data_IF_053406365081
#
_entry.id   IF_053406365081
#
_cell.length_a   1.000
_cell.length_b   1.000
_cell.length_c   1.000
_cell.angle_alpha   90.00
_cell.angle_beta   90.00
_cell.angle_gamma   90.00
#
_symmetry.space_group_name_H-M   'P 1'
#
loop_
_entity.id
_entity.type
_entity.pdbx_description
1 polymer ?
#
# COMPACT_ATOMS: atom_id res chain seq x y z
N UNK A 1 -38.17 -50.29 -8.98
CA UNK A 1 -36.99 -50.06 -7.98
C UNK A 1 -36.42 -48.46 -7.68
N UNK A 2 -36.95 -47.75 -7.23
CA UNK A 2 -36.53 -46.04 -7.85
C UNK A 2 -35.09 -45.89 -6.72
N UNK A 3 -34.15 -45.90 -6.94
CA UNK A 3 -32.86 -45.46 -6.23
C UNK A 3 -32.62 -43.89 -6.15
N UNK A 4 -33.15 -43.80 -4.31
CA UNK A 4 -33.47 -42.45 -4.07
C UNK A 4 -31.12 -42.01 -3.93
N UNK A 5 -31.10 -40.63 -4.96
CA UNK A 5 -29.87 -40.50 -4.69
C UNK A 5 -29.37 -39.54 -3.56
N UNK A 6 -29.57 -39.89 -2.19
CA UNK A 6 -28.89 -38.48 -0.97
C UNK A 6 -28.19 -37.87 -1.90
N UNK A 7 -28.69 -36.18 -2.61
CA UNK A 7 -27.27 -35.42 -2.41
C UNK A 7 -26.89 -35.10 -1.13
N UNK A 8 -25.94 -36.02 -0.40
CA UNK A 8 -25.16 -34.88 1.18
C UNK A 8 -25.02 -33.72 0.43
N UNK A 9 -25.63 -32.58 0.69
CA UNK A 9 -24.94 -31.14 0.88
C UNK A 9 -24.27 -30.76 1.96
N UNK A 10 -22.80 -30.83 2.26
CA UNK A 10 -21.63 -30.79 2.96
C UNK A 10 -21.51 -29.21 2.83
N UNK A 11 -22.32 -28.70 3.97
CA UNK A 11 -21.75 -27.09 4.30
C UNK A 11 -20.55 -27.01 4.20
N UNK A 12 -20.20 -26.07 2.74
CA UNK A 12 -18.84 -25.31 2.40
C UNK A 12 -18.85 -24.36 3.34
N UNK A 13 -18.05 -24.83 4.65
CA UNK A 13 -17.47 -23.67 5.65
C UNK A 13 -16.53 -23.17 4.68
N UNK A 14 -16.82 -22.08 4.45
CA UNK A 14 -15.99 -20.86 3.64
C UNK A 14 -15.24 -20.01 5.03
N UNK A 15 -14.18 -21.26 5.86
CA UNK A 15 -13.39 -20.15 6.04
C UNK A 15 -13.44 -18.88 5.72
N UNK A 16 -13.40 -17.73 5.32
CA UNK A 16 -13.40 -16.38 5.70
C UNK A 16 -11.82 -16.25 6.41
N UNK A 17 -10.54 -16.49 5.50
CA UNK A 17 -9.66 -16.18 6.45
C UNK A 17 -9.21 -14.47 6.40
N UNK A 18 -9.84 -14.20 7.98
CA UNK A 18 -9.88 -12.86 8.28
C UNK A 18 -7.97 -12.52 8.30
N UNK A 19 -7.44 -12.41 7.02
CA UNK A 19 -5.88 -11.80 7.27
C UNK A 19 -5.88 -10.21 7.16
N UNK A 20 -4.82 -10.24 7.18
CA UNK A 20 -4.68 -8.63 7.26
C UNK A 20 -3.49 -8.47 6.30
N UNK A 21 -4.10 -7.44 4.86
CA UNK A 21 -3.19 -6.73 4.00
C UNK A 21 -1.73 -6.40 4.76
N UNK A 22 -0.62 -6.76 4.40
CA UNK A 22 0.64 -6.10 5.34
C UNK A 22 1.59 -6.18 3.51
N UNK A 23 2.09 -5.12 3.01
CA UNK A 23 2.98 -5.08 2.38
C UNK A 23 4.29 -5.19 2.64
N UNK A 24 5.27 -5.73 1.95
CA UNK A 24 6.93 -5.46 2.32
C UNK A 24 7.69 -4.88 1.24
N UNK A 25 8.36 -4.05 1.77
CA UNK A 25 8.36 -3.44 1.15
C UNK A 25 10.60 -3.43 0.98
N UNK A 26 11.47 -4.16 -0.17
CA UNK A 26 13.05 -4.11 0.31
C UNK A 26 13.67 -3.11 -1.04
N UNK A 27 14.63 -2.12 -0.63
CA UNK A 27 15.06 -1.54 -1.72
C UNK A 27 16.28 -2.16 -1.75
N UNK A 28 17.01 -2.79 -2.81
CA UNK A 28 18.16 -4.03 -2.72
C UNK A 28 18.83 -2.90 -2.42
N UNK A 29 20.77 -3.27 -2.37
CA UNK A 29 21.54 -2.58 -2.64
C UNK A 29 22.37 -3.19 -4.26
N UNK A 30 23.15 -3.18 -4.23
CA UNK A 30 23.95 -3.92 -5.84
C UNK A 30 23.89 -5.50 -5.64
N UNK A 31 23.58 -6.40 -4.50
CA UNK A 31 24.01 -7.69 -3.79
C UNK A 31 22.77 -8.38 -3.96
N UNK A 32 21.87 -8.01 -4.83
CA UNK A 32 20.80 -8.28 -4.28
C UNK A 32 20.19 -9.78 -4.27
N UNK A 33 20.75 -11.09 -4.65
CA UNK A 33 21.11 -12.39 -4.79
C UNK A 33 21.31 -13.06 -3.12
N UNK A 34 21.64 -11.66 -2.35
CA UNK A 34 21.92 -11.85 -0.64
C UNK A 34 21.06 -11.94 0.26
N UNK A 35 19.94 -10.89 -0.15
CA UNK A 35 18.87 -10.67 0.35
C UNK A 35 17.53 -11.54 0.00
N UNK A 36 17.08 -12.46 1.69
CA UNK A 36 15.80 -13.03 1.34
C UNK A 36 15.11 -12.29 2.80
N UNK A 37 13.75 -12.47 3.24
CA UNK A 37 13.32 -12.43 4.50
C UNK A 37 12.01 -13.61 4.56
N UNK A 38 11.72 -13.51 6.09
CA UNK A 38 11.09 -14.82 6.52
C UNK A 38 10.18 -14.03 7.22
N UNK A 39 8.80 -14.51 7.09
CA UNK A 39 8.01 -14.12 8.24
C UNK A 39 7.33 -15.40 8.94
N UNK A 40 7.55 -15.25 10.45
CA UNK A 40 7.12 -16.66 11.22
C UNK A 40 6.03 -16.11 12.42
N UNK A 41 5.78 -16.91 13.16
CA UNK A 41 4.42 -17.24 13.82
C UNK A 41 5.49 -17.05 15.50
N UNK A 42 4.87 -17.31 16.62
CA UNK A 42 5.05 -17.32 17.71
C UNK A 42 5.93 -18.64 18.68
N UNK A 43 5.41 -19.73 17.68
CA UNK A 43 5.68 -21.20 17.73
C UNK A 43 7.17 -21.34 16.78
N UNK A 44 7.75 -20.11 15.64
CA UNK A 44 8.81 -20.54 15.03
C UNK A 44 8.28 -21.28 13.44
N UNK A 45 6.69 -21.37 13.27
CA UNK A 45 6.52 -21.81 12.04
C UNK A 45 6.34 -20.71 11.09
N UNK A 46 7.07 -20.89 9.81
CA UNK A 46 7.08 -19.89 8.50
C UNK A 46 6.07 -19.92 7.80
N UNK A 47 5.80 -18.84 8.21
CA UNK A 47 4.31 -18.38 7.59
C UNK A 47 4.23 -18.13 5.72
N UNK A 48 5.11 -16.95 6.01
CA UNK A 48 5.75 -16.89 4.58
C UNK A 48 7.29 -16.34 3.93
N UNK A 49 7.47 -16.02 2.79
CA UNK A 49 9.05 -15.49 2.78
C UNK A 49 9.10 -14.87 1.35
N UNK A 50 10.18 -14.10 1.26
CA UNK A 50 10.68 -13.55 -0.19
C UNK A 50 12.07 -13.58 -0.99
N UNK A 51 12.39 -14.46 -1.30
CA UNK A 51 13.64 -14.51 -2.11
C UNK A 51 13.85 -14.56 -3.66
N UNK A 52 15.14 -15.03 -3.86
CA UNK A 52 15.18 -14.86 -5.62
C UNK A 52 15.55 -13.67 -5.88
N UNK A 53 16.13 -12.47 -5.40
CA UNK A 53 16.33 -11.19 -6.04
C UNK A 53 16.96 -10.87 -7.15
N UNK A 54 18.17 -11.94 -7.29
CA UNK A 54 19.36 -12.05 -7.89
C UNK A 54 18.93 -11.29 -9.47
N UNK A 55 17.78 -11.96 -9.68
CA UNK A 55 17.51 -11.39 -11.37
C UNK A 55 16.62 -9.70 -11.12
N UNK A 56 16.64 -8.82 -10.07
CA UNK A 56 16.46 -7.58 -10.00
C UNK A 56 17.86 -6.84 -10.56
N UNK A 57 17.45 -6.13 -11.22
CA UNK A 57 18.27 -4.85 -11.53
C UNK A 57 18.80 -4.38 -9.90
N UNK A 58 20.17 -4.06 -10.17
CA UNK A 58 20.81 -3.11 -8.45
C UNK A 58 20.05 -2.21 -8.73
N UNK A 59 19.69 -2.11 -7.08
CA UNK A 59 19.25 -0.95 -6.43
C UNK A 59 17.50 -0.89 -6.81
N UNK A 60 17.24 -1.97 -6.87
CA UNK A 60 15.58 -2.05 -7.31
C UNK A 60 14.64 -2.00 -6.31
N UNK A 61 13.38 -1.87 -6.22
CA UNK A 61 12.39 -1.54 -4.94
C UNK A 61 11.59 -2.57 -5.24
N UNK A 62 11.85 -3.37 -4.73
CA UNK A 62 10.65 -4.78 -4.28
C UNK A 62 9.49 -4.57 -3.75
N UNK A 63 8.48 -4.79 -4.09
CA UNK A 63 6.76 -4.25 -3.24
C UNK A 63 6.10 -5.57 -3.64
N UNK A 64 6.20 -6.57 -1.85
CA UNK A 64 5.45 -8.05 -2.02
C UNK A 64 3.96 -7.70 -1.28
N UNK A 65 3.16 -8.05 -1.56
CA UNK A 65 1.66 -7.98 -0.90
C UNK A 65 1.49 -9.42 -0.47
N UNK A 66 1.17 -9.50 0.90
CA UNK A 66 0.99 -10.73 1.90
C UNK A 66 -0.66 -10.24 2.48
N UNK A 67 -1.04 -11.93 2.97
CA UNK A 67 -1.97 -12.01 3.87
C UNK A 67 -1.79 -12.27 4.74
N UNK A 68 -1.48 -11.62 5.96
CA UNK A 68 -1.05 -12.38 7.62
C UNK A 68 -2.04 -12.17 8.03
N UNK A 69 -1.99 -13.59 9.05
CA UNK A 69 -3.23 -14.01 10.18
C UNK A 69 -2.82 -13.06 11.21
N UNK A 70 -3.66 -12.35 11.91
CA UNK A 70 -3.55 -11.45 13.24
C UNK A 70 -2.83 -12.14 14.23
N UNK A 71 -2.12 -11.63 15.18
CA UNK A 71 -1.55 -12.02 16.17
C UNK A 71 0.24 -11.42 16.27
N UNK A 72 0.75 -11.89 17.26
CA UNK A 72 2.25 -11.93 17.10
C UNK A 72 3.28 -12.37 16.06
N UNK A 73 3.70 -11.78 15.40
CA UNK A 73 4.46 -12.51 14.38
C UNK A 73 5.85 -11.73 14.56
N UNK A 74 6.89 -12.91 13.52
CA UNK A 74 8.12 -12.10 13.66
C UNK A 74 8.60 -11.92 12.11
N UNK A 75 8.63 -10.57 11.67
CA UNK A 75 9.66 -10.03 10.65
C UNK A 75 11.27 -10.71 10.54
N UNK A 76 11.93 -11.33 9.64
CA UNK A 76 13.31 -11.60 9.78
C UNK A 76 14.19 -10.90 8.62
N UNK A 77 14.49 -10.00 8.03
CA UNK A 77 15.75 -10.21 6.86
C UNK A 77 16.81 -10.84 7.06
N UNK A 78 17.05 -11.40 6.13
CA UNK A 78 18.64 -12.12 5.78
C UNK A 78 19.35 -11.50 4.95
N UNK A 79 21.06 -11.70 5.04
CA UNK A 79 21.53 -11.09 4.45
C UNK A 79 23.03 -12.83 4.30
N UNK A 80 23.23 -12.74 3.02
CA UNK A 80 24.14 -14.49 2.94
C UNK A 80 25.51 -14.13 3.18
N UNK A 81 25.44 -12.80 2.86
CA UNK A 81 27.19 -12.33 3.16
C UNK A 81 27.59 -12.45 3.95
N UNK A 82 26.77 -11.16 5.21
CA UNK A 82 26.57 -10.85 6.09
C UNK A 82 26.84 -9.47 7.05
N UNK A 83 27.09 -8.48 5.70
CA UNK A 83 26.82 -7.33 6.02
C UNK A 83 25.84 -6.30 5.50
N UNK A 84 24.63 -7.08 5.66
CA UNK A 84 23.23 -6.36 5.54
C UNK A 84 22.61 -6.16 4.14
N UNK A 85 22.12 -4.73 4.22
CA UNK A 85 22.03 -3.94 2.53
C UNK A 85 22.92 -2.65 2.87
N UNK A 86 24.29 -2.93 3.03
CA UNK A 86 25.32 -2.18 3.41
C UNK A 86 26.22 -1.64 1.86
N UNK A 87 25.38 -1.29 0.59
CA UNK A 87 25.74 -0.98 -0.64
C UNK A 87 27.06 -0.48 -0.68
N UNK A 88 26.90 1.38 0.39
CA UNK A 88 27.58 1.92 0.18
C UNK A 88 29.62 1.49 0.60
N UNK A 89 29.33 0.66 1.68
CA UNK A 89 30.61 -0.07 1.78
C UNK A 89 31.38 -0.83 0.97
N UNK A 90 30.90 -0.75 -0.02
CA UNK A 90 31.64 -1.44 -1.50
C UNK A 90 31.48 -0.22 -2.55
N UNK A 91 30.68 1.05 -2.21
CA UNK A 91 30.99 1.92 -2.97
C UNK A 91 29.90 2.07 -4.07
N UNK A 92 29.00 1.86 -3.52
CA UNK A 92 26.87 1.70 -4.39
C UNK A 92 26.29 2.41 -3.24
N UNK A 93 25.52 2.14 -3.30
CA UNK A 93 24.43 3.04 -2.32
C UNK A 93 23.92 1.97 -1.26
N UNK A 94 23.49 2.44 -0.09
CA UNK A 94 22.66 1.16 0.75
C UNK A 94 21.14 1.06 -0.15
N UNK A 95 20.75 -0.21 0.71
CA UNK A 95 19.85 -0.39 0.67
C UNK A 95 18.48 -0.22 1.89
N UNK A 96 17.43 -0.46 1.91
CA UNK A 96 16.39 -0.85 2.77
C UNK A 96 15.21 -1.35 2.98
N UNK A 97 14.51 -1.65 4.36
CA UNK A 97 13.48 -2.75 4.11
C UNK A 97 12.23 -1.73 4.98
N UNK A 98 11.00 -2.00 4.44
CA UNK A 98 9.74 -1.59 5.44
C UNK A 98 8.59 -2.21 5.59
N UNK A 99 7.98 -2.97 6.45
CA UNK A 99 6.81 -3.29 6.78
C UNK A 99 5.62 -2.72 6.93
N UNK A 100 4.35 -2.29 5.86
CA UNK A 100 3.66 -1.68 5.88
C UNK A 100 2.26 -2.24 6.35
N UNK A 101 1.65 -1.98 7.07
CA UNK A 101 -0.20 -2.80 7.04
C UNK A 101 -0.63 -1.23 7.66
N UNK A 102 -2.02 -1.36 6.91
CA UNK A 102 -2.88 -0.29 7.18
C UNK A 102 -2.55 1.09 6.71
N UNK A 103 -1.48 1.33 6.07
CA UNK A 103 -0.93 2.34 5.59
C UNK A 103 0.29 3.01 6.35
N UNK A 104 0.16 2.24 7.62
CA UNK A 104 0.97 2.52 8.46
C UNK A 104 2.28 2.04 8.28
N UNK A 105 3.86 2.03 8.52
CA UNK A 105 4.62 1.38 8.49
C UNK A 105 5.10 1.03 9.76
N UNK A 106 4.70 -0.17 9.91
CA UNK A 106 5.64 -0.99 11.28
C UNK A 106 6.57 -1.65 11.70
N UNK A 107 7.51 -1.50 10.18
CA UNK A 107 8.91 -1.79 10.69
C UNK A 107 9.52 -0.48 9.91
N UNK A 108 10.70 -0.57 10.33
CA UNK A 108 11.75 0.62 8.98
C UNK A 108 12.90 0.08 9.31
N UNK A 109 13.51 -0.32 8.84
CA UNK A 109 15.14 -0.75 8.73
C UNK A 109 15.87 0.20 7.39
N UNK A 110 16.01 1.10 8.14
CA UNK A 110 17.04 2.20 7.06
C UNK A 110 18.34 1.96 8.14
N UNK A 111 18.60 1.16 8.87
CA UNK A 111 20.52 0.79 9.06
C UNK A 111 20.49 -0.44 8.17
N UNK A 112 21.46 -0.13 7.26
CA UNK A 112 21.92 -0.80 6.34
C UNK A 112 22.80 -2.22 6.71
N UNK A 113 23.27 -1.80 7.53
CA UNK A 113 24.86 -2.31 8.13
C UNK A 113 24.18 -3.08 9.48
N UNK A 114 22.97 -4.24 9.50
CA UNK A 114 22.70 -5.14 10.19
C UNK A 114 22.93 -6.32 10.33
N UNK A 115 24.41 -6.50 9.35
CA UNK A 115 24.99 -8.24 9.28
C UNK A 115 23.78 -9.04 9.47
N UNK A 116 24.52 -10.63 9.41
CA UNK A 116 23.51 -11.54 8.45
C UNK A 116 22.19 -11.97 8.87
N UNK A 117 21.50 -11.10 10.01
CA UNK A 117 20.17 -11.06 10.00
C UNK A 117 19.96 -10.08 10.97
N UNK A 118 18.61 -9.23 10.97
CA UNK A 118 18.08 -8.58 12.11
C UNK A 118 16.39 -9.07 12.15
N UNK A 119 15.96 -9.17 12.85
CA UNK A 119 14.21 -10.16 13.30
C UNK A 119 13.26 -8.53 13.98
N UNK A 120 12.57 -8.57 13.93
CA UNK A 120 11.41 -7.52 14.37
C UNK A 120 10.11 -7.81 14.85
N UNK A 121 9.41 -8.15 16.07
CA UNK A 121 8.50 -8.31 16.52
C UNK A 121 7.67 -7.28 15.84
N UNK A 122 6.18 -8.09 15.15
CA UNK A 122 5.41 -7.47 14.44
C UNK A 122 3.89 -7.84 15.01
N UNK A 123 3.41 -6.97 15.46
CA UNK A 123 1.61 -7.00 15.60
C UNK A 123 0.81 -7.08 14.24
N UNK A 124 0.05 -8.37 14.00
CA UNK A 124 -0.48 -7.66 13.07
C UNK A 124 -2.01 -7.78 13.77
N UNK A 125 -2.65 -6.40 13.20
CA UNK A 125 -3.96 -6.36 13.48
C UNK A 125 -4.89 -6.06 13.10
N UNK A 126 -6.23 -5.83 12.70
CA UNK A 126 -7.12 -5.82 11.65
C UNK A 126 -6.76 -3.98 11.68
N UNK A 127 -7.21 -3.64 10.51
CA UNK A 127 -6.85 -2.35 9.98
C UNK A 127 -7.97 -1.81 10.61
N UNK A 128 -7.95 -0.76 11.27
CA UNK A 128 -9.12 0.49 11.98
C UNK A 128 -9.98 0.99 10.25
N UNK A 129 -10.83 1.11 11.00
CA UNK A 129 -11.78 1.95 9.57
C UNK A 129 -11.69 3.07 9.38
N UNK A 130 -11.71 3.34 8.11
CA UNK A 130 -11.01 5.17 7.68
C UNK A 130 -12.74 5.89 7.01
N UNK A 131 -13.14 6.49 8.28
CA UNK A 131 -13.58 7.22 8.25
C UNK A 131 -14.16 8.51 7.08
N UNK A 132 -14.81 8.59 6.51
CA UNK A 132 -15.16 9.64 5.29
C UNK A 132 -16.39 9.71 3.97
N UNK A 133 -16.20 10.77 3.21
CA UNK A 133 -17.34 10.67 2.02
C UNK A 133 -16.89 9.66 0.98
N UNK A 134 -17.40 8.19 1.02
CA UNK A 134 -17.36 7.25 0.10
C UNK A 134 -17.98 8.12 -1.42
N UNK A 135 -18.81 9.07 -1.60
CA UNK A 135 -19.32 9.61 -2.76
C UNK A 135 -18.33 10.22 -3.57
N UNK A 136 -17.53 10.05 -4.85
CA UNK A 136 -17.21 10.83 -5.52
C UNK A 136 -17.86 12.29 -6.48
N UNK A 137 -18.97 12.25 -5.67
CA UNK A 137 -19.37 13.22 -6.60
C UNK A 137 -19.49 14.34 -5.57
N UNK A 138 -19.17 14.53 -4.35
CA UNK A 138 -18.84 15.74 -3.61
C UNK A 138 -17.68 16.16 -2.97
N UNK A 139 -17.39 17.37 -2.73
CA UNK A 139 -15.80 17.45 -2.22
C UNK A 139 -14.99 17.27 -1.67
N UNK A 140 -15.70 16.36 -0.61
CA UNK A 140 -15.62 15.75 0.84
C UNK A 140 -14.99 14.14 0.09
N UNK A 141 -15.26 13.32 -0.75
CA UNK A 141 -14.73 12.36 -1.24
C UNK A 141 -13.71 12.10 -0.39
N UNK A 142 -13.36 10.73 -0.24
CA UNK A 142 -12.05 10.10 -0.05
C UNK A 142 -11.89 9.10 -0.08
N UNK A 143 -10.92 9.08 -1.32
CA UNK A 143 -11.06 7.55 -1.73
C UNK A 143 -10.61 6.43 -0.82
N UNK A 144 -10.35 6.45 0.29
CA UNK A 144 -9.42 5.85 1.06
C UNK A 144 -10.70 5.67 1.89
N UNK A 145 -11.67 6.00 2.30
CA UNK A 145 -13.06 5.81 3.26
C UNK A 145 -12.89 4.59 2.62
N UNK A 146 -13.59 3.41 3.76
CA UNK A 146 -13.97 2.30 3.84
C UNK A 146 -15.02 2.24 4.32
N UNK A 147 -15.50 3.69 5.48
CA UNK A 147 -16.49 3.56 6.36
C UNK A 147 -17.45 5.08 6.48
N UNK A 148 -18.49 5.34 5.55
CA UNK A 148 -19.48 6.23 6.00
C UNK A 148 -19.32 6.98 6.94
N UNK A 149 -19.02 8.26 7.44
CA UNK A 149 -19.18 9.32 8.37
C UNK A 149 -19.99 10.43 7.93
N UNK A 150 -20.73 10.20 7.12
CA UNK A 150 -21.90 11.10 6.89
C UNK A 150 -21.63 12.41 6.78
N UNK A 151 -20.01 12.80 6.32
CA UNK A 151 -19.25 13.89 6.01
C UNK A 151 -19.87 14.05 4.39
N UNK A 152 -20.23 13.81 3.47
CA UNK A 152 -20.55 14.07 2.45
C UNK A 152 -21.94 15.18 2.38
N UNK A 153 -21.26 16.51 2.33
CA UNK A 153 -22.00 17.41 2.09
C UNK A 153 -22.39 18.52 1.12
N UNK A 154 -21.40 19.03 0.18
CA UNK A 154 -20.88 19.37 -1.13
C UNK A 154 -21.20 19.39 -1.94
N UNK A 155 -22.29 18.86 -2.78
CA UNK A 155 -21.95 18.13 -4.00
C UNK A 155 -20.71 19.36 -5.50
N UNK A 156 -20.14 18.29 -6.19
CA UNK A 156 -18.59 18.84 -7.15
C UNK A 156 -19.73 19.37 -8.26
N UNK A 157 -19.61 21.00 -8.04
CA UNK A 157 -19.90 21.42 -9.32
C UNK A 157 -18.80 22.10 -10.36
N UNK A 158 -19.01 21.67 -11.30
CA UNK A 158 -17.35 21.58 -11.87
C UNK A 158 -17.47 23.46 -13.10
N UNK A 159 -17.14 24.03 -13.30
CA UNK A 159 -16.52 25.08 -13.83
C UNK A 159 -15.65 25.67 -13.76
N UNK A 160 -15.55 27.02 -14.77
CA UNK A 160 -14.52 28.13 -14.16
C UNK A 160 -14.50 28.50 -12.93
N UNK A 161 -13.31 28.54 -11.89
CA UNK A 161 -14.04 28.95 -10.92
C UNK A 161 -12.65 30.24 -10.04
N UNK A 162 -12.14 30.94 -11.31
CA UNK A 162 -11.58 31.87 -11.41
C UNK A 162 -12.47 33.59 -11.74
N UNK A 163 -12.81 34.29 -10.93
CA UNK A 163 -13.68 35.17 -10.93
C UNK A 163 -13.31 36.69 -11.90
N UNK A 164 -12.30 35.93 -12.62
CA UNK A 164 -11.50 36.99 -13.23
C UNK A 164 -11.42 36.93 -14.97
N UNK A 165 -12.06 35.70 -15.29
CA UNK A 165 -12.01 35.22 -16.27
C UNK A 165 -13.75 35.32 -16.51
N UNK A 166 -13.77 35.31 -18.33
CA UNK A 166 -14.84 35.56 -19.21
C UNK A 166 -16.52 34.07 -18.60
N UNK A 167 -16.04 32.94 -18.68
CA UNK A 167 -16.52 32.39 -18.39
C UNK A 167 -16.59 31.64 -16.77
N UNK A 168 -16.19 32.82 -16.07
CA UNK A 168 -16.37 32.50 -14.59
C UNK A 168 -17.55 31.67 -14.23
N UNK A 169 -18.02 30.80 -13.44
CA UNK A 169 -19.36 30.46 -12.99
C UNK A 169 -18.95 30.26 -11.26
N UNK A 170 -19.62 31.28 -10.75
CA UNK A 170 -20.02 31.45 -9.60
C UNK A 170 -20.62 30.39 -8.92
N UNK A 171 -21.32 29.51 -9.29
CA UNK A 171 -21.28 28.52 -8.20
C UNK A 171 -20.43 26.97 -8.53
N UNK A 172 -19.65 26.96 -9.51
CA UNK A 172 -18.57 26.30 -9.53
C UNK A 172 -18.09 26.70 -8.03
N UNK A 173 -17.45 24.96 -7.74
CA UNK A 173 -16.73 24.79 -6.44
C UNK A 173 -15.50 23.91 -6.89
N UNK A 174 -15.27 23.19 -8.13
CA UNK A 174 -14.09 22.63 -8.88
C UNK A 174 -13.86 22.68 -10.07
N UNK A 175 -12.45 23.21 -10.34
CA UNK A 175 -11.76 24.04 -11.71
C UNK A 175 -11.92 22.73 -12.69
N UNK A 176 -13.31 22.80 -13.54
CA UNK A 176 -13.13 21.93 -14.97
C UNK A 176 -12.11 21.76 -16.12
N UNK A 177 -11.64 20.63 -16.13
CA UNK A 177 -10.46 20.58 -16.91
C UNK A 177 -10.95 21.07 -18.50
N UNK A 178 -12.46 20.66 -18.48
CA UNK A 178 -13.30 21.30 -19.94
C UNK A 178 -14.19 21.70 -20.09
N UNK A 179 -15.11 23.24 -20.23
CA UNK A 179 -14.05 23.99 -20.56
C UNK A 179 -13.11 24.32 -19.80
N UNK A 180 -11.70 24.90 -20.12
CA UNK A 180 -10.55 25.73 -19.35
C UNK A 180 -11.50 27.46 -19.46
N UNK A 181 -10.93 27.60 -18.15
CA UNK A 181 -11.30 29.39 -17.91
C UNK A 181 -10.49 30.17 -18.44
N UNK A 182 -11.36 30.57 -19.78
CA UNK A 182 -11.06 31.81 -20.61
C UNK A 182 -10.82 32.84 -20.64
N UNK A 183 -9.47 33.77 -21.02
CA UNK A 183 -9.39 34.97 -20.93
C UNK A 183 -10.88 35.45 -22.18
N UNK A 184 -11.38 36.77 -21.62
CA UNK A 184 -11.63 37.49 -22.69
C UNK A 184 -10.64 38.43 -23.06
N UNK A 185 -10.16 38.23 -24.59
CA UNK A 185 -9.33 39.35 -25.13
C UNK A 185 -10.17 40.67 -25.66
N UNK A 186 -10.04 41.50 -25.00
CA UNK A 186 -10.79 42.66 -25.25
C UNK A 186 -9.95 43.44 -26.47
N UNK A 187 -10.38 44.18 -27.79
CA UNK A 187 -9.96 44.64 -29.21
C UNK A 187 -8.76 45.92 -28.53
N UNK A 188 -8.34 46.06 -27.31
CA UNK A 188 -7.66 46.77 -26.56
C UNK A 188 -6.14 46.36 -26.42
N UNK A 189 -6.19 44.68 -27.00
CA UNK A 189 -5.03 44.14 -26.44
C UNK A 189 -3.80 43.82 -28.13
N UNK A 190 -4.64 44.66 -28.73
CA UNK A 190 -4.01 44.65 -30.41
C UNK A 190 -3.71 46.17 -30.30
#
# INVERSE_FOLDING_TARGET
MKKLLLLLLLPILSFSQNCVPTTIIINLDQYQSETYWIIEDTSGNMLTYGTNYGSQPDYASVVEQRCLPEGDLTFTIYDTYGDGLNGAMWGGLDGSYYVVQCYDTIVSGTNAAFGSDTAHAILVAPCPPIFGCMDSSYVEFNPRADTSDGSCSELVVFGCTDSTMYNYDSIANTMSLVPVCDYTLTLTDL
#
